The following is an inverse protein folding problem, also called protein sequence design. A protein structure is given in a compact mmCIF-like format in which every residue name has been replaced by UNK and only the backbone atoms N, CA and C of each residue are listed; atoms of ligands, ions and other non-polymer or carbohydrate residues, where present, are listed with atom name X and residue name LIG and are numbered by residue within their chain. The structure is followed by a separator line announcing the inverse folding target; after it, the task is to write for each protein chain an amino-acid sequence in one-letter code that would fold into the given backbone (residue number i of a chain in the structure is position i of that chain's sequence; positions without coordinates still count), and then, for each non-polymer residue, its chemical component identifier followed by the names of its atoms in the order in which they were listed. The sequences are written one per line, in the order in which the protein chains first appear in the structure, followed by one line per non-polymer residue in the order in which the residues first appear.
data_IF_318605757743
#
_entry.id   IF_318605757743
#
_cell.length_a   1.000
_cell.length_b   1.000
_cell.length_c   1.000
_cell.angle_alpha   90.00
_cell.angle_beta   90.00
_cell.angle_gamma   90.00
#
_symmetry.space_group_name_H-M   'P 1'
#
loop_
_entity.id
_entity.type
_entity.pdbx_description
1 polymer ?
#
# COMPACT_ATOMS: atom_id res chain seq x y z
N UNK A 1 40.77 -9.07 -1.42
CA UNK A 1 40.97 -10.27 -2.89
C UNK A 1 41.78 -9.30 -3.73
N UNK A 2 43.05 -10.11 -4.22
CA UNK A 2 43.83 -9.39 -5.27
C UNK A 2 43.28 -8.80 -6.55
N UNK A 3 43.50 -7.56 -6.18
CA UNK A 3 42.99 -6.73 -7.61
C UNK A 3 43.19 -7.88 -8.85
N UNK A 4 42.50 -8.05 -9.56
CA UNK A 4 42.23 -8.60 -11.46
C UNK A 4 43.98 -7.63 -12.09
N UNK A 5 44.77 -8.17 -12.40
CA UNK A 5 45.60 -7.28 -13.28
C UNK A 5 44.70 -6.43 -14.43
N UNK A 6 45.32 -5.17 -14.31
CA UNK A 6 44.86 -4.01 -15.10
C UNK A 6 44.85 -4.54 -16.51
N UNK A 7 43.89 -4.30 -17.78
CA UNK A 7 43.70 -5.09 -18.66
C UNK A 7 44.74 -3.78 -19.92
N UNK A 8 46.04 -3.59 -20.51
CA UNK A 8 46.86 -2.92 -21.00
C UNK A 8 45.93 -2.63 -22.26
N UNK A 9 46.01 -0.83 -23.04
CA UNK A 9 44.98 -0.73 -23.84
C UNK A 9 45.04 -1.15 -25.16
N UNK A 10 44.38 -1.32 -26.14
CA UNK A 10 44.50 -2.02 -27.58
C UNK A 10 45.28 -1.16 -28.16
N UNK A 11 45.91 -1.78 -29.27
CA UNK A 11 47.70 -1.11 -29.95
C UNK A 11 46.85 -0.26 -31.39
N UNK A 12 45.61 -0.08 -30.95
CA UNK A 12 44.91 0.63 -32.03
C UNK A 12 45.05 2.54 -31.32
N UNK A 13 45.32 3.31 -32.64
CA UNK A 13 44.76 4.82 -31.87
C UNK A 13 44.03 5.35 -32.82
N UNK A 14 42.92 4.57 -33.86
CA UNK A 14 42.01 4.71 -34.23
C UNK A 14 40.61 5.00 -32.48
N UNK A 15 40.20 6.44 -32.94
CA UNK A 15 38.92 6.73 -31.74
C UNK A 15 38.13 5.71 -32.01
N UNK A 16 37.86 4.97 -33.05
CA UNK A 16 36.03 4.46 -32.83
C UNK A 16 36.63 2.37 -32.53
N UNK A 17 37.97 2.11 -32.30
CA UNK A 17 38.27 1.33 -31.74
C UNK A 17 38.42 1.09 -30.67
N UNK A 18 38.89 2.66 -29.79
CA UNK A 18 39.06 2.62 -28.66
C UNK A 18 37.87 3.03 -28.05
N UNK A 19 37.37 3.46 -28.25
CA UNK A 19 35.50 3.20 -27.70
C UNK A 19 34.88 1.95 -27.75
N UNK A 20 34.97 0.87 -28.68
CA UNK A 20 34.64 0.15 -28.59
C UNK A 20 35.63 -0.85 -27.65
N UNK A 21 37.01 -0.78 -27.27
CA UNK A 21 37.67 -1.15 -26.52
C UNK A 21 37.79 -0.87 -24.98
N UNK A 22 37.07 0.48 -24.81
CA UNK A 22 36.62 0.57 -24.00
C UNK A 22 35.50 0.27 -22.97
N UNK A 23 35.61 -0.28 -21.57
CA UNK A 23 34.46 -1.28 -21.05
C UNK A 23 32.83 -0.01 -20.60
N UNK A 24 33.15 1.55 -20.63
CA UNK A 24 32.33 2.47 -21.09
C UNK A 24 31.48 2.81 -22.04
N UNK A 25 32.42 2.24 -23.46
CA UNK A 25 32.05 3.19 -24.78
C UNK A 25 32.42 4.49 -24.89
N UNK A 26 33.36 5.10 -24.20
CA UNK A 26 34.02 6.31 -23.97
C UNK A 26 35.43 7.00 -24.47
N UNK A 27 35.96 6.05 -25.41
CA UNK A 27 37.17 5.86 -25.80
C UNK A 27 38.51 5.76 -25.23
N UNK A 28 38.35 5.40 -23.35
CA UNK A 28 38.86 5.80 -21.83
C UNK A 28 39.21 4.53 -21.17
N UNK A 29 39.92 4.43 -20.86
CA UNK A 29 39.89 3.34 -19.42
C UNK A 29 39.29 3.54 -18.62
N UNK A 30 38.32 2.07 -18.08
CA UNK A 30 38.86 0.97 -18.41
C UNK A 30 39.04 -0.01 -19.75
N UNK A 31 39.67 -0.21 -19.57
CA UNK A 31 39.33 -1.31 -21.16
C UNK A 31 39.03 -2.76 -20.82
N UNK A 32 38.47 -3.41 -21.97
CA UNK A 32 38.40 -4.77 -22.30
C UNK A 32 38.80 -5.35 -21.97
N UNK A 33 38.75 -6.50 -21.11
CA UNK A 33 40.33 -7.83 -20.92
C UNK A 33 40.18 -8.40 -22.23
N UNK A 34 40.62 -8.98 -23.20
CA UNK A 34 40.72 -9.68 -24.37
C UNK A 34 40.72 -11.27 -23.99
N UNK A 35 40.93 -11.82 -23.10
CA UNK A 35 41.35 -13.02 -21.84
C UNK A 35 39.01 -13.05 -21.40
N UNK A 36 38.69 -12.53 -21.25
CA UNK A 36 37.54 -12.19 -21.13
C UNK A 36 36.38 -11.80 -22.20
N UNK A 37 35.12 -12.69 -22.18
CA UNK A 37 34.24 -12.69 -22.83
C UNK A 37 33.32 -11.35 -23.06
N UNK A 38 33.35 -11.00 -24.17
CA UNK A 38 32.23 -9.36 -24.87
C UNK A 38 30.76 -9.85 -24.55
N UNK A 39 30.23 -9.24 -23.80
CA UNK A 39 28.68 -9.18 -23.71
C UNK A 39 28.22 -9.09 -24.94
N UNK A 40 26.98 -9.68 -25.26
CA UNK A 40 26.57 -9.73 -26.71
C UNK A 40 25.38 -7.91 -26.46
N UNK A 41 24.82 -7.39 -25.55
CA UNK A 41 24.09 -6.37 -25.45
C UNK A 41 25.13 -5.06 -25.43
N UNK A 42 26.93 -5.53 -25.29
CA UNK A 42 27.36 -4.20 -25.60
C UNK A 42 27.91 -4.09 -26.84
N UNK A 43 27.75 -5.03 -27.80
CA UNK A 43 28.15 -5.17 -29.24
C UNK A 43 26.91 -4.41 -29.83
N UNK A 44 25.63 -4.63 -29.02
CA UNK A 44 24.86 -4.02 -29.88
C UNK A 44 24.46 -2.37 -29.49
N UNK A 45 24.99 -2.29 -28.15
CA UNK A 45 25.28 -0.96 -27.60
C UNK A 45 26.32 0.06 -28.87
N UNK A 46 27.63 -0.35 -28.63
CA UNK A 46 28.28 -0.29 -29.83
C UNK A 46 28.10 -0.03 -30.91
N UNK A 47 27.25 -0.81 -31.51
CA UNK A 47 26.52 -0.58 -32.93
C UNK A 47 25.37 0.69 -32.70
N UNK A 48 25.14 0.61 -31.55
CA UNK A 48 23.85 1.88 -32.03
C UNK A 48 24.64 2.86 -31.83
N UNK A 49 25.52 3.45 -31.14
CA UNK A 49 26.74 4.25 -30.83
C UNK A 49 27.32 4.88 -31.56
N UNK A 50 28.07 3.95 -32.61
CA UNK A 50 28.66 4.29 -33.76
C UNK A 50 27.82 4.25 -34.71
N UNK A 51 26.81 3.81 -35.06
CA UNK A 51 25.87 3.67 -36.31
C UNK A 51 26.58 2.35 -37.40
N UNK A 52 27.04 1.88 -36.70
CA UNK A 52 27.25 0.50 -37.54
C UNK A 52 26.70 -0.76 -37.60
N UNK A 53 27.10 -1.91 -38.06
CA UNK A 53 26.33 -3.04 -38.22
C UNK A 53 27.13 -3.88 -37.32
N UNK A 54 25.74 -4.29 -35.90
CA UNK A 54 26.63 -5.31 -34.92
C UNK A 54 27.94 -6.34 -35.41
N UNK A 55 27.73 -6.93 -36.72
CA UNK A 55 28.55 -7.96 -37.24
C UNK A 55 29.85 -7.26 -37.52
N UNK A 56 29.78 -5.68 -38.12
CA UNK A 56 31.36 -4.82 -38.25
C UNK A 56 31.78 -4.78 -36.41
N UNK A 57 31.05 -4.28 -36.18
CA UNK A 57 31.72 -4.13 -34.83
C UNK A 57 32.17 -5.37 -34.29
N UNK A 58 31.39 -6.62 -34.12
CA UNK A 58 32.20 -8.12 -34.06
C UNK A 58 33.20 -8.22 -34.68
N UNK A 59 33.84 -7.63 -36.22
CA UNK A 59 34.76 -7.80 -37.08
C UNK A 59 35.78 -7.27 -36.40
N UNK A 60 35.46 -6.20 -36.11
CA UNK A 60 36.56 -5.04 -35.53
C UNK A 60 37.14 -5.22 -33.81
N UNK A 61 36.37 -5.72 -33.32
CA UNK A 61 36.87 -6.50 -31.96
C UNK A 61 37.59 -7.77 -31.79
N UNK A 62 37.24 -8.47 -33.01
CA UNK A 62 38.07 -9.88 -33.59
C UNK A 62 39.10 -8.90 -33.80
N UNK A 63 39.65 -8.27 -34.44
CA UNK A 63 40.89 -7.71 -35.49
C UNK A 63 42.07 -7.16 -34.27
N UNK A 64 41.02 -6.53 -33.61
CA UNK A 64 41.84 -6.04 -31.59
C UNK A 64 42.02 -7.12 -30.63
N UNK A 65 41.69 -8.29 -31.09
CA UNK A 65 42.23 -9.73 -30.64
C UNK A 65 41.04 -10.06 -29.61
N UNK A 66 39.90 -9.50 -29.46
CA UNK A 66 38.36 -9.80 -28.43
C UNK A 66 38.09 -10.43 -29.06
N UNK A 67 38.32 -12.25 -29.18
CA UNK A 67 37.68 -13.10 -29.74
C UNK A 67 36.70 -13.97 -29.02
N UNK A 68 36.79 -13.92 -28.25
CA UNK A 68 35.56 -14.47 -27.41
C UNK A 68 34.37 -13.71 -27.64
N UNK A 69 33.47 -13.81 -28.32
CA UNK A 69 32.41 -12.67 -28.09
C UNK A 69 31.11 -13.77 -27.99
N UNK A 70 30.03 -13.11 -27.12
CA UNK A 70 28.88 -14.01 -26.80
C UNK A 70 27.83 -13.80 -27.57
N UNK A 71 26.88 -14.71 -27.79
CA UNK A 71 26.14 -14.50 -29.55
C UNK A 71 24.91 -15.29 -29.22
N UNK A 72 23.70 -14.42 -29.23
CA UNK A 72 22.25 -15.14 -29.39
C UNK A 72 21.87 -16.51 -29.85
N UNK A 73 20.68 -16.85 -30.04
CA UNK A 73 20.69 -18.05 -30.97
C UNK A 73 20.20 -17.47 -32.04
N UNK A 74 19.73 -16.54 -32.41
CA UNK A 74 19.84 -15.83 -34.08
C UNK A 74 20.76 -14.86 -34.20
N UNK A 75 21.04 -15.13 -35.86
CA UNK A 75 22.11 -14.21 -36.15
C UNK A 75 21.86 -12.84 -35.65
N UNK A 76 23.01 -12.19 -35.94
CA UNK A 76 23.18 -10.17 -35.43
C UNK A 76 22.10 -10.04 -36.37
N UNK A 77 21.49 -8.77 -36.02
CA UNK A 77 20.67 -7.79 -36.54
C UNK A 77 21.11 -7.13 -37.38
N UNK A 78 21.21 -6.62 -38.35
CA UNK A 78 21.30 -5.97 -39.93
C UNK A 78 21.54 -4.65 -39.02
N UNK A 79 20.71 -3.98 -38.35
CA UNK A 79 20.35 -2.98 -38.29
C UNK A 79 20.12 -2.53 -36.44
N UNK A 80 20.95 -1.66 -36.11
CA UNK A 80 19.96 -1.38 -33.91
C UNK A 80 19.79 -0.08 -33.78
N UNK A 81 18.85 0.25 -33.65
CA UNK A 81 17.70 1.69 -33.54
C UNK A 81 18.38 2.54 -31.88
N UNK A 82 18.71 3.83 -32.15
CA UNK A 82 19.38 4.63 -31.05
C UNK A 82 18.58 4.00 -29.46
N UNK A 83 17.52 3.57 -29.51
CA UNK A 83 16.90 3.66 -28.38
C UNK A 83 17.18 2.11 -27.86
N UNK A 84 17.44 1.01 -28.86
CA UNK A 84 18.10 -0.32 -28.45
C UNK A 84 19.03 -0.60 -27.36
N UNK A 85 19.80 0.48 -27.35
CA UNK A 85 20.33 0.64 -25.93
C UNK A 85 20.48 0.55 -24.56
N UNK A 86 19.30 1.15 -25.00
CA UNK A 86 18.38 1.41 -23.42
C UNK A 86 17.83 0.19 -23.03
N UNK A 87 17.84 -0.67 -23.81
CA UNK A 87 17.07 -1.81 -23.93
C UNK A 87 17.69 -3.13 -23.39
N UNK A 88 19.04 -3.12 -23.40
CA UNK A 88 20.03 -4.29 -23.49
C UNK A 88 21.20 -3.54 -22.57
N UNK A 89 21.06 -2.39 -21.70
CA UNK A 89 21.10 -2.55 -20.45
C UNK A 89 20.51 -2.64 -19.18
N UNK A 90 21.06 -3.38 -17.89
CA UNK A 90 20.52 -4.12 -16.87
C UNK A 90 19.62 -2.94 -16.09
N UNK A 91 18.25 -2.81 -15.65
CA UNK A 91 17.91 -2.19 -15.22
C UNK A 91 18.33 -1.45 -13.84
N UNK A 92 19.02 -2.55 -13.37
CA UNK A 92 19.53 -2.58 -11.72
C UNK A 92 20.30 -1.27 -11.88
N UNK A 93 20.26 -0.96 -10.05
CA UNK A 93 20.59 0.49 -9.82
C UNK A 93 22.31 0.60 -9.51
N UNK A 94 22.84 -0.60 -9.27
CA UNK A 94 23.96 -0.75 -8.84
C UNK A 94 24.95 -1.46 -10.46
N UNK A 95 24.27 -2.02 -11.91
CA UNK A 95 24.78 -2.54 -12.54
C UNK A 95 24.65 -1.65 -13.86
N UNK A 96 25.57 0.08 -13.26
CA UNK A 96 25.51 1.28 -14.33
C UNK A 96 26.59 0.35 -15.59
N UNK A 97 25.34 0.48 -16.96
CA UNK A 97 25.89 0.11 -17.96
C UNK A 97 26.60 -1.51 -18.27
N UNK A 98 25.92 -2.28 -16.81
CA UNK A 98 26.43 -4.00 -17.49
C UNK A 98 25.46 -4.30 -18.14
N UNK A 99 25.48 -4.98 -19.43
CA UNK A 99 24.84 -5.56 -20.17
C UNK A 99 23.99 -6.70 -19.87
N UNK A 100 22.44 -6.52 -20.72
CA UNK A 100 21.41 -7.37 -20.16
C UNK A 100 22.29 -9.07 -20.87
N UNK A 101 22.27 -10.44 -20.16
CA UNK A 101 23.16 -11.47 -20.19
C UNK A 101 21.62 -11.94 -21.74
N UNK A 102 22.10 -12.29 -22.91
CA UNK A 102 21.22 -12.59 -24.00
C UNK A 102 20.84 -14.37 -23.72
N UNK A 103 21.76 -14.94 -22.73
CA UNK A 103 21.27 -16.48 -22.57
C UNK A 103 20.40 -16.60 -21.50
N UNK A 104 20.43 -15.76 -20.41
CA UNK A 104 19.27 -15.17 -19.75
C UNK A 104 17.89 -14.56 -20.14
N UNK A 105 16.68 -15.63 -19.23
CA UNK A 105 15.36 -15.17 -19.55
C UNK A 105 15.23 -13.60 -19.19
N UNK A 106 15.17 -12.89 -20.06
CA UNK A 106 14.63 -11.61 -19.82
C UNK A 106 13.73 -10.91 -18.91
N UNK A 107 13.86 -10.39 -17.61
CA UNK A 107 12.74 -10.41 -16.24
C UNK A 107 12.03 -9.09 -16.82
N UNK A 108 10.60 -9.57 -15.98
CA UNK A 108 9.63 -8.57 -15.76
C UNK A 108 9.98 -7.61 -15.92
N UNK A 109 11.04 -6.85 -14.48
CA UNK A 109 11.63 -5.97 -14.08
C UNK A 109 12.13 -5.00 -15.27
N UNK A 110 12.97 -5.87 -16.05
CA UNK A 110 13.92 -5.49 -17.37
C UNK A 110 13.00 -4.53 -18.59
N UNK A 111 11.61 -5.60 -18.58
CA UNK A 111 10.85 -5.23 -19.53
C UNK A 111 10.22 -3.50 -19.25
N UNK A 112 9.61 -3.41 -18.16
CA UNK A 112 8.62 -2.39 -17.62
C UNK A 112 10.00 -1.23 -17.21
N UNK A 113 10.76 -1.56 -16.63
CA UNK A 113 11.94 -0.22 -16.52
C UNK A 113 12.53 0.37 -17.62
N UNK A 114 12.77 -0.72 -18.75
CA UNK A 114 13.29 -0.32 -20.09
C UNK A 114 11.68 0.71 -21.09
N UNK A 115 10.96 0.26 -20.72
CA UNK A 115 9.31 0.79 -21.49
C UNK A 115 9.22 2.24 -20.68
N UNK A 116 9.67 2.06 -19.71
CA UNK A 116 9.45 3.87 -18.75
C UNK A 116 10.44 4.69 -19.30
N UNK A 117 12.13 4.29 -19.30
CA UNK A 117 12.81 4.58 -19.78
C UNK A 117 13.05 5.10 -21.59
N UNK A 118 12.31 3.96 -22.37
CA UNK A 118 12.37 4.65 -23.89
C UNK A 118 10.66 5.46 -23.95
N UNK A 119 10.38 5.27 -23.36
CA UNK A 119 8.46 5.87 -23.44
C UNK A 119 8.10 5.11 -24.43
N UNK A 120 7.67 3.54 -24.77
CA UNK A 120 7.23 2.53 -25.21
C UNK A 120 6.30 1.69 -24.36
N UNK A 121 5.35 1.03 -24.93
CA UNK A 121 4.70 -0.15 -24.43
C UNK A 121 5.84 -1.57 -23.86
N UNK A 122 5.38 -2.25 -22.47
CA UNK A 122 5.78 -2.93 -22.19
C UNK A 122 5.71 -4.39 -23.64
N UNK A 123 4.90 -4.10 -24.17
CA UNK A 123 5.01 -5.20 -25.58
C UNK A 123 5.94 -5.06 -26.72
N UNK A 124 5.96 -3.43 -27.10
CA UNK A 124 6.95 -3.07 -28.33
C UNK A 124 8.05 -3.20 -27.90
N UNK A 125 8.64 -3.41 -26.37
CA UNK A 125 9.68 -3.26 -25.84
C UNK A 125 9.98 -4.71 -25.80
N UNK A 126 9.61 -5.80 -25.71
CA UNK A 126 9.08 -7.18 -25.79
C UNK A 126 9.49 -8.19 -26.89
N UNK A 127 8.89 -6.95 -27.99
CA UNK A 127 9.03 -7.57 -29.44
C UNK A 127 10.12 -6.81 -29.85
N UNK A 128 10.88 -5.56 -29.59
CA UNK A 128 12.20 -5.26 -29.88
C UNK A 128 13.49 -6.18 -28.91
N UNK A 129 13.14 -6.77 -28.52
CA UNK A 129 14.41 -7.43 -27.13
C UNK A 129 14.07 -8.83 -28.24
N UNK A 130 12.63 -9.66 -28.36
CA UNK A 130 12.91 -10.61 -29.32
C UNK A 130 13.48 -10.82 -30.35
N UNK A 131 13.50 -9.40 -31.22
CA UNK A 131 14.33 -9.47 -32.77
C UNK A 131 15.60 -8.93 -32.43
N UNK A 132 16.31 -8.32 -31.40
CA UNK A 132 17.47 -8.17 -30.83
C UNK A 132 18.09 -9.56 -30.74
N UNK A 133 17.56 -10.78 -30.23
CA UNK A 133 17.92 -12.22 -30.24
C UNK A 133 17.53 -11.96 -28.62
N UNK A 134 17.33 -11.74 -27.80
CA UNK A 134 16.61 -12.17 -26.26
C UNK A 134 15.54 -12.73 -26.05
N UNK A 135 15.69 -13.85 -25.45
CA UNK A 135 14.48 -14.50 -25.11
C UNK A 135 13.72 -13.26 -23.77
N UNK A 136 12.31 -13.42 -24.16
CA UNK A 136 11.29 -12.59 -23.30
C UNK A 136 10.75 -13.92 -22.35
N UNK A 137 10.38 -14.15 -21.50
CA UNK A 137 9.50 -15.16 -20.78
C UNK A 137 8.10 -14.52 -20.64
N UNK A 138 7.52 -13.75 -21.80
CA UNK A 138 6.19 -13.34 -21.82
C UNK A 138 5.03 -14.23 -21.08
N UNK A 139 5.05 -15.45 -20.90
CA UNK A 139 4.46 -16.45 -20.46
C UNK A 139 3.30 -16.57 -21.92
N UNK A 140 2.59 -17.48 -21.58
CA UNK A 140 1.35 -17.63 -22.85
C UNK A 140 0.42 -16.38 -23.39
N UNK A 141 0.68 -15.28 -22.64
CA UNK A 141 -0.52 -13.34 -23.05
C UNK A 141 0.05 -12.57 -23.13
N UNK A 142 0.15 -11.46 -24.33
CA UNK A 142 0.51 -11.04 -24.77
C UNK A 142 0.48 -9.63 -23.94
N UNK A 143 1.87 -8.99 -23.66
CA UNK A 143 1.86 -7.79 -22.78
C UNK A 143 0.88 -6.40 -23.24
N UNK A 144 0.69 -5.12 -22.12
CA UNK A 144 0.31 -4.45 -22.54
C UNK A 144 0.72 -3.67 -24.01
N UNK A 145 -0.23 -3.17 -24.49
CA UNK A 145 0.21 -2.20 -25.89
C UNK A 145 0.53 -1.07 -25.41
N UNK A 146 -0.37 -0.42 -24.30
CA UNK A 146 0.14 0.77 -23.83
C UNK A 146 0.85 0.81 -23.16
N UNK A 147 1.73 2.45 -22.74
CA UNK A 147 3.07 2.55 -21.82
C UNK A 147 2.34 3.12 -20.96
N UNK A 148 2.74 2.93 -19.47
CA UNK A 148 2.43 3.45 -18.45
C UNK A 148 3.47 3.46 -17.64
N UNK A 149 4.15 4.49 -17.13
CA UNK A 149 5.38 4.44 -16.48
C UNK A 149 5.65 4.40 -15.17
N UNK A 150 4.14 3.80 -14.69
CA UNK A 150 3.92 3.53 -13.20
C UNK A 150 4.27 1.84 -12.93
N UNK A 151 3.87 1.50 -13.88
CA UNK A 151 4.21 -0.24 -13.55
C UNK A 151 5.37 -1.07 -13.07
N UNK A 152 6.51 -0.17 -13.66
CA UNK A 152 7.56 -0.18 -12.29
C UNK A 152 6.96 0.25 -10.90
N UNK A 153 6.16 0.71 -10.57
CA UNK A 153 6.16 0.64 -9.10
C UNK A 153 4.90 -0.72 -8.62
N UNK A 154 4.45 -1.28 -9.76
CA UNK A 154 3.19 -2.30 -10.15
C UNK A 154 4.14 -3.18 -9.05
N UNK A 155 5.59 -3.86 -9.64
CA UNK A 155 6.40 -4.92 -9.61
C UNK A 155 7.11 -5.12 -8.32
N UNK A 156 7.28 -3.81 -7.66
CA UNK A 156 8.09 -3.62 -6.43
C UNK A 156 7.51 -3.96 -5.19
N UNK A 157 7.92 -4.74 -4.47
CA UNK A 157 6.75 -5.97 -3.39
C UNK A 157 8.02 -4.98 -1.89
N UNK A 158 9.07 -4.85 -2.24
CA UNK A 158 9.48 -4.10 -0.91
C UNK A 158 10.00 -2.76 -1.20
N UNK A 159 9.75 -2.08 0.06
CA UNK A 159 10.85 -0.44 0.32
C UNK A 159 11.90 -0.13 0.69
N UNK A 160 11.96 -1.24 1.54
CA UNK A 160 13.29 -1.39 2.99
C UNK A 160 14.45 -1.05 2.36
N UNK A 161 14.38 -2.68 1.56
CA UNK A 161 16.12 -3.13 1.13
C UNK A 161 16.01 -3.12 -0.41
N UNK A 162 16.04 -1.97 -1.20
CA UNK A 162 16.91 -2.30 -2.16
C UNK A 162 15.59 -3.09 -3.50
N UNK A 163 14.43 -3.32 -2.40
CA UNK A 163 13.46 -3.80 -3.59
C UNK A 163 13.34 -5.20 -3.97
N UNK A 164 12.56 -6.48 -3.20
CA UNK A 164 12.19 -7.45 -4.51
C UNK A 164 11.30 -7.16 -5.36
N UNK A 165 11.34 -7.66 -6.09
CA UNK A 165 10.69 -7.52 -7.44
C UNK A 165 10.05 -8.65 -8.46
N UNK A 166 8.57 -8.43 -7.98
CA UNK A 166 7.85 -9.48 -9.31
C UNK A 166 8.53 -9.85 -10.29
N UNK A 167 8.31 -11.04 -10.59
CA UNK A 167 9.30 -11.51 -11.79
C UNK A 167 7.68 -12.45 -12.56
N UNK A 168 7.93 -12.86 -14.05
CA UNK A 168 6.83 -13.62 -14.76
C UNK A 168 6.20 -14.41 -13.84
N UNK A 169 4.95 -14.96 -14.09
CA UNK A 169 4.01 -15.32 -13.16
C UNK A 169 4.41 -15.69 -12.00
N UNK A 170 4.67 -14.50 -11.15
CA UNK A 170 4.87 -14.53 -9.75
C UNK A 170 3.67 -14.55 -9.18
N UNK A 171 2.58 -15.01 -8.22
CA UNK A 171 1.26 -14.21 -7.38
C UNK A 171 1.51 -13.84 -6.63
N UNK A 172 0.95 -12.38 -6.75
CA UNK A 172 0.41 -11.24 -6.02
C UNK A 172 -0.74 -11.18 -5.24
N UNK A 173 -0.26 -11.11 -3.56
CA UNK A 173 -1.60 -11.23 -2.86
C UNK A 173 -2.10 -9.81 -2.93
N UNK A 174 -3.26 -9.80 -2.34
CA UNK A 174 -4.73 -8.22 -2.67
C UNK A 174 -3.58 -7.57 -1.84
N UNK A 175 -2.91 -7.68 -0.77
CA UNK A 175 -2.38 -6.71 0.13
C UNK A 175 -1.61 -5.65 -0.82
N UNK A 176 -0.89 -6.32 -1.37
CA UNK A 176 -0.02 -5.71 -2.02
C UNK A 176 -0.75 -4.67 -3.30
N UNK A 177 -1.55 -5.20 -4.07
CA UNK A 177 -2.67 -4.62 -4.87
C UNK A 177 -3.39 -3.49 -4.56
N UNK A 178 -3.84 -3.50 -3.21
CA UNK A 178 -4.21 -2.16 -2.00
C UNK A 178 -2.76 -1.53 -1.94
N UNK A 179 -2.11 -1.77 -1.69
CA UNK A 179 -0.47 -0.74 -1.30
C UNK A 179 0.16 -0.33 -2.25
N UNK A 180 0.00 -0.48 -3.70
CA UNK A 180 0.39 -0.31 -4.81
C UNK A 180 -0.75 0.73 -5.32
N UNK A 181 -2.23 0.52 -5.32
CA UNK A 181 -3.24 1.29 -5.95
C UNK A 181 -3.75 2.61 -4.74
N UNK A 182 -2.97 2.37 -3.69
CA UNK A 182 -3.23 3.36 -2.49
C UNK A 182 -1.70 4.43 -2.74
N UNK A 183 -0.66 3.60 -3.01
CA UNK A 183 0.67 4.84 -3.63
C UNK A 183 0.38 5.22 -5.10
N UNK A 184 -0.18 4.84 -5.62
CA UNK A 184 -0.37 5.35 -6.85
C UNK A 184 -1.89 6.25 -7.02
N UNK A 185 -2.68 6.46 -6.43
CA UNK A 185 -3.87 6.96 -6.10
C UNK A 185 -5.35 6.74 -7.14
N UNK A 186 -4.96 5.31 -7.45
CA UNK A 186 -5.93 4.18 -8.28
C UNK A 186 -6.37 3.48 -7.69
N UNK A 187 -7.53 3.07 -8.54
CA UNK A 187 -8.76 2.41 -8.28
C UNK A 187 -7.55 0.64 -8.16
N UNK A 188 -7.72 -0.30 -6.71
CA UNK A 188 -7.58 -1.40 -6.48
C UNK A 188 -7.33 -2.27 -8.05
N UNK A 189 -8.91 -2.61 -8.69
CA UNK A 189 -9.09 -2.68 -9.66
C UNK A 189 -8.70 -2.71 -10.98
N UNK A 190 -8.10 -1.88 -11.16
CA UNK A 190 -7.26 -0.89 -11.94
C UNK A 190 -6.15 -1.70 -11.79
N UNK A 191 -4.93 -1.30 -10.28
CA UNK A 191 -3.97 -1.84 -10.55
C UNK A 191 -3.70 -3.43 -10.47
N UNK A 192 -5.28 -4.57 -9.60
CA UNK A 192 -4.87 -5.40 -10.23
C UNK A 192 -4.85 -6.06 -11.72
N UNK A 193 -5.73 -5.85 -12.61
CA UNK A 193 -5.98 -5.57 -13.85
C UNK A 193 -4.84 -5.55 -14.34
N UNK A 194 -4.11 -4.43 -14.28
CA UNK A 194 -2.55 -3.63 -14.77
C UNK A 194 -1.75 -5.29 -14.47
N UNK A 195 -1.72 -5.41 -13.65
CA UNK A 195 -0.14 -6.91 -12.65
C UNK A 195 -0.95 -7.94 -13.39
N UNK A 196 -1.67 -8.33 -14.27
CA UNK A 196 -2.73 -9.20 -14.59
C UNK A 196 -1.82 -9.49 -15.96
N UNK A 197 -2.38 -8.01 -16.66
CA UNK A 197 -1.80 -7.65 -17.81
C UNK A 197 -0.52 -7.81 -18.13
N UNK A 198 0.21 -7.58 -16.93
CA UNK A 198 2.10 -7.93 -16.98
C UNK A 198 2.26 -9.00 -16.68
N UNK A 199 1.47 -10.15 -16.76
CA UNK A 199 2.06 -11.35 -16.64
C UNK A 199 1.86 -12.25 -15.21
N UNK A 200 0.98 -11.63 -14.35
CA UNK A 200 1.25 -11.36 -12.94
C UNK A 200 0.17 -12.19 -12.23
N UNK A 201 -0.09 -13.14 -11.40
CA UNK A 201 -1.22 -14.46 -10.95
C UNK A 201 -1.71 -13.32 -9.88
N UNK A 202 -3.10 -12.96 -9.60
CA UNK A 202 -3.77 -13.07 -8.64
C UNK A 202 -4.34 -14.40 -8.01
N UNK A 203 -4.34 -14.46 -6.64
CA UNK A 203 -5.25 -15.53 -5.61
C UNK A 203 -6.46 -15.51 -5.89
N UNK A 204 -6.92 -14.17 -6.50
CA UNK A 204 -8.69 -14.15 -6.76
C UNK A 204 -8.82 -13.28 -8.07
N UNK A 205 -10.38 -13.42 -7.99
CA UNK A 205 -10.81 -12.31 -9.46
C UNK A 205 -11.18 -10.60 -9.33
N UNK A 206 -10.50 -10.40 -9.87
CA UNK A 206 -10.72 -9.01 -9.35
C UNK A 206 -11.68 -8.10 -9.88
N UNK A 207 -12.65 -7.45 -9.41
CA UNK A 207 -13.86 -7.28 -9.50
C UNK A 207 -14.10 -5.54 -9.50
N UNK A 208 -14.63 -5.04 -10.78
CA UNK A 208 -15.26 -3.91 -10.24
C UNK A 208 -15.61 -2.60 -9.22
N UNK A 209 -16.53 -3.94 -8.48
CA UNK A 209 -17.84 -3.66 -7.10
C UNK A 209 -16.32 -3.36 -6.22
N UNK A 210 -15.22 -4.09 -5.86
CA UNK A 210 -14.12 -4.56 -4.65
C UNK A 210 -14.05 -2.69 -4.55
N UNK A 211 -13.82 -1.80 -5.43
CA UNK A 211 -13.81 -0.51 -4.99
C UNK A 211 -14.71 0.32 -4.01
N UNK A 212 -15.75 -0.63 -3.98
CA UNK A 212 -16.74 0.17 -2.85
C UNK A 212 -16.94 -0.50 -1.61
N UNK A 213 -16.28 -1.66 -1.38
CA UNK A 213 -16.29 -2.98 -0.80
C UNK A 213 -14.77 -1.95 0.18
N UNK A 214 -13.25 -1.89 -0.08
CA UNK A 214 -12.02 -1.37 0.15
C UNK A 214 -12.25 0.09 0.32
N UNK A 215 -13.31 0.90 0.13
CA UNK A 215 -13.01 2.43 0.26
C UNK A 215 -13.69 2.43 1.84
N UNK A 216 -12.73 3.16 2.71
CA UNK A 216 -12.78 2.95 3.80
C UNK A 216 -12.01 5.02 4.42
N UNK A 217 -13.77 6.17 4.15
CA UNK A 217 -13.17 7.39 4.02
C UNK A 217 -13.34 7.83 5.95
N UNK A 218 -12.18 8.70 6.10
CA UNK A 218 -11.87 9.36 7.20
C UNK A 218 -11.75 8.23 8.22
N UNK A 219 -10.46 8.27 8.68
CA UNK A 219 -9.71 8.23 10.03
C UNK A 219 -8.86 9.18 10.22
N UNK A 220 -9.22 10.04 10.83
CA UNK A 220 -7.84 10.96 10.85
C UNK A 220 -6.06 10.46 12.28
N UNK A 221 -5.41 10.11 11.15
CA UNK A 221 -4.23 9.40 11.72
C UNK A 221 -3.70 8.39 11.01
N UNK A 222 -4.23 7.71 9.76
CA UNK A 222 -3.87 6.83 9.00
C UNK A 222 -2.64 7.79 7.84
N UNK A 223 -1.08 7.71 8.35
CA UNK A 223 -0.40 8.54 7.50
C UNK A 223 -0.56 8.28 6.50
N UNK A 224 -1.07 7.56 5.60
CA UNK A 224 -0.62 7.44 4.22
C UNK A 224 -2.22 7.97 3.26
N UNK A 225 -3.26 8.62 4.27
CA UNK A 225 -4.00 9.58 3.64
C UNK A 225 -4.63 8.73 2.47
N UNK A 226 -5.26 7.32 1.80
CA UNK A 226 -5.23 6.82 0.78
C UNK A 226 -7.27 6.73 0.26
N UNK A 227 -7.66 6.64 1.47
CA UNK A 227 -8.48 6.20 1.37
C UNK A 227 -9.23 4.74 1.51
N UNK A 228 -8.07 4.06 1.44
CA UNK A 228 -8.43 2.29 1.43
C UNK A 228 -8.47 1.55 2.74
N UNK A 229 -9.03 0.65 3.03
CA UNK A 229 -8.11 -0.23 4.35
C UNK A 229 -6.73 -0.41 4.10
N UNK A 230 -6.13 -0.83 5.18
CA UNK A 230 -5.11 -0.92 5.19
C UNK A 230 -4.47 -2.59 5.60
N UNK A 231 -3.22 -2.82 5.71
CA UNK A 231 -3.10 -4.63 5.51
C UNK A 231 -3.53 -5.28 6.78
N UNK A 232 -4.03 -4.96 7.61
CA UNK A 232 -4.45 -5.57 9.13
C UNK A 232 -5.16 -4.81 9.24
N UNK A 233 -6.15 -4.05 8.72
CA UNK A 233 -7.15 -3.61 9.04
C UNK A 233 -8.63 -4.50 9.30
N UNK A 234 -9.08 -4.53 10.39
CA UNK A 234 -10.70 -5.35 10.03
C UNK A 234 -11.38 -4.11 9.47
N UNK A 235 -12.18 -4.52 9.54
CA UNK A 235 -13.33 -3.45 8.67
C UNK A 235 -14.09 -3.45 9.68
N UNK A 236 -14.68 -2.26 10.14
CA UNK A 236 -15.72 -1.98 11.25
C UNK A 236 -17.08 -2.40 10.83
N UNK A 237 -17.86 -3.05 11.26
CA UNK A 237 -19.16 -3.71 11.46
C UNK A 237 -19.81 -3.10 10.77
N UNK A 238 -20.19 -1.71 10.95
CA UNK A 238 -21.24 -0.37 10.27
C UNK A 238 -20.76 0.12 8.94
N UNK A 239 -19.12 -0.42 8.61
CA UNK A 239 -18.88 -0.44 7.07
C UNK A 239 -19.09 -1.54 6.63
N UNK A 240 -19.62 -2.69 6.95
CA UNK A 240 -20.12 -3.85 6.23
C UNK A 240 -21.56 -3.72 5.69
N UNK A 241 -22.77 -3.20 6.25
CA UNK A 241 -23.96 -2.64 6.74
C UNK A 241 -23.75 -1.75 6.18
N UNK A 242 -23.46 -0.40 6.31
CA UNK A 242 -23.21 0.69 5.24
C UNK A 242 -23.18 0.06 3.75
N UNK A 243 -22.06 -0.75 3.42
CA UNK A 243 -21.92 -1.85 1.71
C UNK A 243 -23.02 -2.34 1.72
N UNK A 244 -23.42 -3.19 2.47
CA UNK A 244 -24.83 -3.80 2.10
C UNK A 244 -25.95 -3.36 1.40
N UNK A 245 -26.15 -2.32 2.23
CA UNK A 245 -27.72 -1.35 2.24
C UNK A 245 -27.16 -0.61 0.62
N UNK A 246 -25.86 0.11 0.57
CA UNK A 246 -25.96 0.56 -0.77
C UNK A 246 -26.06 -0.11 -1.74
N UNK A 247 -25.38 -1.30 -1.89
CA UNK A 247 -25.14 -2.31 -2.97
C UNK A 247 -25.97 -3.53 -3.23
N UNK A 248 -26.67 -3.67 -1.85
CA UNK A 248 -28.20 -4.83 -2.15
C UNK A 248 -27.51 -6.15 -1.69
N UNK A 249 -26.20 -6.24 -1.19
CA UNK A 249 -25.67 -7.58 -1.33
C UNK A 249 -25.81 -7.91 0.15
N UNK A 250 -25.83 -9.21 -0.09
CA UNK A 250 -25.54 -9.99 1.12
C UNK A 250 -24.54 -9.47 2.11
N UNK A 251 -24.72 -9.34 3.53
CA UNK A 251 -23.42 -8.62 4.51
C UNK A 251 -22.14 -10.30 4.29
N UNK A 252 -22.85 -11.29 4.69
CA UNK A 252 -21.60 -12.64 4.36
C UNK A 252 -21.20 -12.60 3.12
N UNK A 253 -21.81 -11.97 1.93
CA UNK A 253 -21.28 -12.09 0.80
C UNK A 253 -19.67 -11.03 1.03
N UNK A 254 -20.14 -10.24 1.32
CA UNK A 254 -19.28 -8.65 1.48
C UNK A 254 -18.31 -8.93 2.30
N UNK A 255 -18.71 -9.96 4.01
CA UNK A 255 -17.87 -10.59 4.43
C UNK A 255 -16.21 -11.27 3.84
N UNK A 256 -17.20 -12.49 2.83
CA UNK A 256 -16.14 -13.12 2.49
C UNK A 256 -15.24 -13.15 1.26
N UNK A 257 -16.05 -11.84 0.52
CA UNK A 257 -15.32 -11.03 -0.42
C UNK A 257 -13.91 -10.38 -0.28
N UNK A 258 -14.70 -9.76 1.42
CA UNK A 258 -13.20 -8.47 1.69
C UNK A 258 -12.05 -9.89 2.46
N UNK A 259 -12.22 -10.92 2.84
CA UNK A 259 -11.34 -11.71 3.56
C UNK A 259 -11.10 -12.58 2.03
N UNK A 260 -11.17 -12.79 0.57
CA UNK A 260 -11.07 -13.17 -0.40
C UNK A 260 -9.77 -12.01 -1.10
N UNK A 261 -10.28 -10.85 -0.36
CA UNK A 261 -9.34 -9.03 -0.56
C UNK A 261 -8.67 -9.29 0.19
N UNK A 262 -7.88 -10.04 0.93
CA UNK A 262 -6.91 -10.27 1.40
C UNK A 262 -7.22 -9.41 3.41
N UNK A 263 -8.63 -8.64 3.34
CA UNK A 263 -8.66 -8.23 4.93
C UNK A 263 -8.97 -8.93 5.49
N UNK A 264 -8.91 -8.64 6.91
CA UNK A 264 -8.88 -9.53 8.24
C UNK A 264 -10.54 -9.61 8.59
N UNK A 265 -11.08 -10.75 9.59
CA UNK A 265 -12.23 -10.82 9.49
C UNK A 265 -13.03 -9.06 10.16
N UNK A 266 -14.21 -8.95 9.82
CA UNK A 266 -14.80 -7.97 10.53
C UNK A 266 -15.10 -7.82 12.21
N UNK A 267 -14.61 -6.57 12.63
CA UNK A 267 -13.93 -6.24 14.10
C UNK A 267 -15.32 -6.92 15.09
N UNK A 268 -16.07 -7.01 14.83
CA UNK A 268 -17.33 -7.32 15.67
C UNK A 268 -17.91 -8.41 14.66
N UNK A 269 -19.23 -8.91 15.11
CA UNK A 269 -20.57 -9.93 15.07
C UNK A 269 -21.37 -8.84 13.93
N UNK A 270 -21.44 -9.32 12.13
CA UNK A 270 -22.22 -8.45 11.29
C UNK A 270 -23.40 -9.43 11.29
N UNK A 271 -24.70 -8.30 11.97
CA UNK A 271 -26.22 -9.02 11.14
C UNK A 271 -26.82 -9.38 9.83
N UNK A 272 -26.98 -10.57 10.17
CA UNK A 272 -27.77 -10.28 8.76
C UNK A 272 -29.17 -9.54 8.56
N UNK A 273 -29.82 -9.21 9.01
CA UNK A 273 -30.77 -7.65 9.06
C UNK A 273 -30.46 -7.25 10.26
N UNK A 274 -29.70 -5.72 9.71
CA UNK A 274 -29.41 -4.71 10.78
C UNK A 274 -30.82 -4.42 11.25
N UNK A 275 -30.75 -3.68 12.30
CA UNK A 275 -31.87 -2.73 12.79
C UNK A 275 -31.57 -1.35 12.42
N UNK A 276 -32.53 -0.12 12.11
CA UNK A 276 -32.73 1.06 11.78
C UNK A 276 -31.52 2.03 12.42
N UNK A 277 -31.95 1.31 13.63
CA UNK A 277 -31.18 2.19 14.71
C UNK A 277 -29.73 1.82 14.78
N UNK A 278 -29.17 0.37 14.02
CA UNK A 278 -28.01 0.33 14.33
C UNK A 278 -26.83 0.84 13.38
N UNK A 279 -27.02 1.44 12.34
CA UNK A 279 -26.39 2.78 11.81
C UNK A 279 -26.02 4.27 12.62
N UNK A 280 -26.59 4.64 13.68
CA UNK A 280 -26.97 5.71 14.41
C UNK A 280 -26.04 4.94 15.14
N UNK A 281 -25.99 4.14 15.69
CA UNK A 281 -25.20 3.72 17.70
C UNK A 281 -23.87 3.41 16.84
N UNK A 282 -23.59 2.56 15.82
CA UNK A 282 -22.27 2.46 15.13
C UNK A 282 -21.83 3.11 14.29
N UNK A 283 -22.27 4.34 14.15
CA UNK A 283 -21.77 5.74 13.96
C UNK A 283 -21.33 6.62 15.10
N UNK A 284 -19.54 7.23 15.05
CA UNK A 284 -19.00 8.03 15.48
C UNK A 284 -19.67 9.51 16.06
N UNK A 285 -20.55 9.85 15.16
CA UNK A 285 -20.93 10.95 15.05
C UNK A 285 -22.38 11.10 15.13
N UNK A 286 -23.08 9.37 15.15
CA UNK A 286 -24.39 9.23 15.75
C UNK A 286 -25.10 10.19 14.58
N UNK A 287 -24.96 10.23 13.27
CA UNK A 287 -25.53 10.53 11.85
C UNK A 287 -26.03 9.42 10.79
N UNK A 288 -25.29 7.89 11.41
CA UNK A 288 -25.62 6.72 10.48
C UNK A 288 -24.60 6.85 9.38
N UNK A 289 -23.72 7.52 9.86
CA UNK A 289 -22.82 7.73 8.55
C UNK A 289 -21.45 7.57 9.35
N UNK A 290 -20.37 7.10 8.28
CA UNK A 290 -18.95 7.01 8.71
C UNK A 290 -18.29 8.55 9.67
N UNK A 291 -17.18 8.34 9.88
CA UNK A 291 -16.49 7.67 10.65
C UNK A 291 -17.25 6.50 11.30
N UNK A 292 -16.71 4.94 11.36
CA UNK A 292 -17.47 4.02 12.00
C UNK A 292 -16.93 3.74 13.40
N UNK A 293 -17.21 3.14 14.81
CA UNK A 293 -17.29 2.92 15.82
C UNK A 293 -16.11 1.22 15.65
N UNK A 294 -14.48 1.90 15.80
CA UNK A 294 -13.83 0.53 16.10
C UNK A 294 -14.13 -0.45 17.06
N UNK A 295 -13.81 -1.41 16.84
CA UNK A 295 -13.74 -2.74 18.42
C UNK A 295 -12.54 -1.86 18.90
N UNK A 296 -12.87 -1.32 20.32
CA UNK A 296 -11.56 -1.01 21.09
C UNK A 296 -11.66 -1.90 22.67
N UNK A 297 -10.86 -3.22 22.01
CA UNK A 297 -10.17 -4.09 23.22
C UNK A 297 -9.65 -3.92 23.84
N UNK A 298 -9.17 -2.56 24.02
CA UNK A 298 -8.79 -2.28 25.62
C UNK A 298 -8.96 -1.78 26.37
N UNK A 299 -9.56 -0.73 26.36
CA UNK A 299 -10.60 0.61 26.89
C UNK A 299 -12.26 0.12 27.15
N UNK A 300 -12.64 -0.73 25.67
CA UNK A 300 -13.99 -1.07 25.96
C UNK A 300 -14.88 0.38 25.08
N UNK A 301 -16.40 0.21 24.80
CA UNK A 301 -16.91 1.27 24.47
C UNK A 301 -17.19 2.67 25.89
N UNK A 302 -17.21 3.78 25.32
CA UNK A 302 -17.21 4.61 26.39
C UNK A 302 -19.06 4.59 26.64
N UNK A 303 -19.17 5.12 27.94
CA UNK A 303 -20.70 5.19 28.79
C UNK A 303 -20.68 6.41 27.80
N UNK A 304 -20.31 8.02 27.71
CA UNK A 304 -20.57 8.52 26.79
C UNK A 304 -21.50 8.51 25.37
N UNK A 305 -20.88 7.24 24.85
CA UNK A 305 -21.14 6.61 23.21
C UNK A 305 -22.49 6.30 23.78
N UNK A 306 -22.58 5.17 24.29
CA UNK A 306 -24.05 4.60 24.95
C UNK A 306 -25.30 6.07 25.51
N UNK A 307 -24.62 6.99 26.19
CA UNK A 307 -25.84 7.88 26.42
C UNK A 307 -26.32 8.35 25.61
N UNK A 308 -25.33 9.19 24.33
CA UNK A 308 -25.32 9.95 23.29
C UNK A 308 -26.57 8.94 22.25
N UNK A 309 -26.25 7.77 22.21
CA UNK A 309 -26.68 7.18 20.95
C UNK A 309 -28.34 6.79 22.02
N UNK A 310 -28.61 6.45 23.13
CA UNK A 310 -30.12 6.57 23.64
C UNK A 310 -30.65 7.44 23.14
N UNK A 311 -30.34 8.78 23.83
CA UNK A 311 -30.80 10.05 23.27
C UNK A 311 -30.97 10.26 22.21
N UNK A 312 -30.05 9.40 21.05
CA UNK A 312 -30.76 10.13 19.82
C UNK A 312 -31.73 8.96 19.03
N UNK A 313 -31.67 8.04 19.91
CA UNK A 313 -32.42 6.70 19.20
C UNK A 313 -33.77 6.59 20.04
N UNK A 314 -33.48 7.27 21.04
CA UNK A 314 -35.01 7.26 22.24
C UNK A 314 -34.90 6.19 22.76
N UNK A 315 -33.68 4.92 23.16
CA UNK A 315 -33.74 3.73 23.98
C UNK A 315 -33.31 4.49 24.71
N UNK A 316 -33.35 2.79 25.68
CA UNK A 316 -32.76 2.76 26.99
C UNK A 316 -31.27 2.64 27.05
N UNK A 317 -30.11 3.30 27.71
CA UNK A 317 -28.34 2.85 28.13
C UNK A 317 -28.43 1.47 28.04
N UNK A 318 -29.03 0.88 28.86
CA UNK A 318 -29.35 -0.52 28.93
C UNK A 318 -29.51 -1.61 27.70
N UNK A 319 -30.76 -0.87 26.82
CA UNK A 319 -31.04 -1.94 25.19
C UNK A 319 -29.75 -1.03 24.59
N UNK A 320 -29.45 -0.41 24.83
CA UNK A 320 -28.15 0.71 23.55
C UNK A 320 -27.14 -0.52 23.98
N UNK A 321 -26.36 -0.64 25.03
CA UNK A 321 -25.20 -1.18 25.26
C UNK A 321 -25.56 -2.67 25.25
N UNK A 322 -26.75 -3.58 25.30
CA UNK A 322 -27.42 -4.80 24.90
C UNK A 322 -26.94 -4.99 23.34
N UNK A 323 -27.42 -3.76 22.63
CA UNK A 323 -27.29 -4.16 21.07
C UNK A 323 -25.75 -3.85 20.83
N UNK A 324 -25.41 -2.94 20.93
CA UNK A 324 -23.63 -2.43 21.00
C UNK A 324 -22.95 -4.10 21.14
N UNK A 325 -22.94 -4.57 22.31
CA UNK A 325 -22.06 -6.07 22.75
C UNK A 325 -23.02 -6.88 21.93
N UNK A 326 -24.01 -6.85 21.01
CA UNK A 326 -24.14 -8.09 20.05
C UNK A 326 -23.91 -7.94 18.68
N UNK A 327 -23.61 -6.84 18.28
CA UNK A 327 -22.48 -6.36 17.40
C UNK A 327 -20.90 -6.24 18.23
N UNK A 328 -20.51 -6.75 18.48
CA UNK A 328 -19.18 -7.26 19.12
C UNK A 328 -18.45 -5.85 19.80
N UNK A 329 -19.05 -4.54 19.98
CA UNK A 329 -18.49 -3.85 20.99
C UNK A 329 -19.20 -3.98 22.77
N UNK A 330 -17.36 -4.24 23.83
CA UNK A 330 -17.76 -4.62 24.79
C UNK A 330 -17.54 -3.33 25.57
N UNK A 331 -18.33 -3.45 26.69
CA UNK A 331 -18.47 -2.43 27.98
C UNK A 331 -17.73 -2.26 28.67
N UNK A 332 -16.81 -1.53 29.47
CA UNK A 332 -15.97 -2.19 30.28
C UNK A 332 -16.73 -2.53 31.94
N UNK A 333 -16.48 -3.33 32.72
CA UNK A 333 -16.95 -3.63 33.96
C UNK A 333 -17.35 -3.38 34.91
N UNK A 334 -16.41 -2.35 34.99
CA UNK A 334 -16.54 -1.09 36.05
C UNK A 334 -17.61 -0.08 35.44
N UNK A 335 -18.02 -0.11 34.28
CA UNK A 335 -18.97 1.28 33.91
C UNK A 335 -20.47 0.50 34.48
N UNK A 336 -20.78 2.02 35.04
CA UNK A 336 -22.34 1.80 35.44
C UNK A 336 -23.27 2.33 34.41
N UNK A 337 -24.02 1.72 33.91
CA UNK A 337 -25.60 2.32 33.49
C UNK A 337 -26.34 3.03 33.89
N UNK A 338 -26.78 3.99 33.89
CA UNK A 338 -27.83 5.05 34.30
C UNK A 338 -28.86 4.25 33.76
N UNK A 339 -30.55 4.42 34.21
CA UNK A 339 -31.79 3.81 33.56
C UNK A 339 -32.28 5.15 32.64
N UNK A 340 -31.83 6.00 33.04
CA UNK A 340 -32.24 6.72 32.14
C UNK A 340 -31.28 7.60 31.76
N UNK A 341 -31.32 8.22 30.86
CA UNK A 341 -30.74 9.65 30.10
C UNK A 341 -30.56 10.89 30.82
N UNK A 342 -29.94 11.27 31.12
CA UNK A 342 -29.13 12.55 31.80
C UNK A 342 -28.47 13.56 30.93
N UNK A 343 -29.35 14.73 30.26
CA UNK A 343 -27.88 15.41 29.30
C UNK A 343 -26.70 15.91 30.15
N UNK A 344 -26.95 16.72 31.46
CA UNK A 344 -25.96 16.89 32.58
C UNK A 344 -24.98 15.53 32.59
N UNK A 345 -25.43 14.83 32.31
CA UNK A 345 -23.88 13.08 32.46
C UNK A 345 -23.01 13.02 31.01
N UNK A 346 -24.44 13.55 29.86
CA UNK A 346 -23.69 13.49 28.63
C UNK A 346 -22.33 15.26 28.44
N UNK A 347 -23.34 15.76 29.22
CA UNK A 347 -22.32 17.15 29.25
C UNK A 347 -21.28 17.09 30.25
N UNK A 348 -20.99 16.45 30.92
CA UNK A 348 -20.34 16.45 32.12
C UNK A 348 -19.32 15.16 31.71
N UNK A 349 -19.68 13.61 30.62
CA UNK A 349 -18.66 12.84 29.75
C UNK A 349 -17.80 13.43 29.19
N UNK A 350 -18.18 14.11 28.17
CA UNK A 350 -17.94 15.46 26.91
C UNK A 350 -16.33 15.94 27.58
N UNK A 351 -15.79 16.25 28.71
CA UNK A 351 -15.22 16.61 29.49
C UNK A 351 -13.71 15.42 29.62
N UNK A 352 -14.54 14.04 29.68
CA UNK A 352 -13.30 13.03 30.44
C UNK A 352 -12.97 12.44 28.88
N UNK A 353 -11.99 12.53 28.70
CA UNK A 353 -11.19 11.76 27.86
C UNK A 353 -10.37 10.95 28.67
N UNK A 354 -10.31 10.49 29.40
CA UNK A 354 -9.84 9.27 30.66
C UNK A 354 -10.68 7.80 30.35
N UNK A 355 -9.83 6.79 30.38
CA UNK A 355 -10.24 5.53 30.27
C UNK A 355 -10.88 5.06 31.50
N UNK A 356 -11.49 4.19 32.01
CA UNK A 356 -12.01 3.25 33.27
C UNK A 356 -11.05 2.97 34.15
N UNK A 357 -9.67 2.67 33.35
CA UNK A 357 -8.49 1.84 33.53
C UNK A 357 -7.70 3.48 34.41
N UNK A 358 -7.79 4.38 33.85
CA UNK A 358 -6.90 5.98 34.57
C UNK A 358 -7.70 6.51 35.51
N UNK A 359 -7.14 7.27 36.43
CA UNK A 359 -7.83 8.20 37.42
C UNK A 359 -8.27 9.51 36.96
N UNK A 360 -9.78 9.70 36.75
CA UNK A 360 -9.97 11.16 36.59
C UNK A 360 -9.28 11.71 37.27
N UNK A 361 -8.31 13.07 36.60
CA UNK A 361 -7.36 13.85 37.46
C UNK A 361 -8.70 15.15 37.73
N UNK A 362 -8.16 15.81 38.79
CA UNK A 362 -9.12 17.04 39.24
C UNK A 362 -9.24 18.15 38.02
N UNK A 363 -8.50 18.15 36.97
CA UNK A 363 -8.80 18.89 36.05
C UNK A 363 -10.17 18.95 35.74
N UNK A 364 -10.03 17.77 35.41
CA UNK A 364 -11.41 17.03 34.24
C UNK A 364 -12.33 17.48 35.30
N UNK A 365 -12.56 17.50 36.60
CA UNK A 365 -13.65 17.31 37.61
C UNK A 365 -14.11 19.00 37.87
N UNK A 366 -13.39 19.64 38.12
CA UNK A 366 -13.46 21.38 37.80
C UNK A 366 -13.81 21.87 36.53
N UNK A 367 -13.31 21.33 35.30
CA UNK A 367 -13.89 21.66 34.07
C UNK A 367 -15.25 21.19 33.72
N UNK A 368 -16.02 19.63 34.08
CA UNK A 368 -17.05 19.27 33.89
C UNK A 368 -18.05 20.35 34.91
N UNK A 369 -17.43 20.50 36.14
CA UNK A 369 -18.33 21.25 37.07
C UNK A 369 -18.50 22.47 36.47
N UNK A 370 -17.79 23.73 36.13
CA UNK A 370 -18.26 24.68 34.98
C UNK A 370 -18.88 24.72 34.14
N UNK A 371 -19.16 23.11 32.86
CA UNK A 371 -19.36 23.18 32.20
C UNK A 371 -21.17 22.89 32.09
N UNK A 372 -21.22 21.86 33.64
CA UNK A 372 -22.50 21.43 33.83
C UNK A 372 -23.05 22.36 35.01
N UNK A 373 -22.25 22.96 35.39
CA UNK A 373 -23.28 24.35 36.67
C UNK A 373 -23.13 23.33 37.84
N UNK A 374 -22.56 22.20 38.29
CA UNK A 374 -22.57 21.15 38.98
C UNK A 374 -21.23 21.48 40.18
N UNK A 375 -21.53 21.35 41.32
CA UNK A 375 -20.76 21.54 42.19
C UNK A 375 -19.10 20.20 41.98
N UNK A 376 -17.82 20.41 42.55
CA UNK A 376 -16.70 19.68 41.67
C UNK A 376 -17.34 18.02 42.81
N UNK A 377 -17.83 18.29 44.06
CA UNK A 377 -18.29 17.57 44.85
C UNK A 377 -19.10 16.47 44.00
N UNK A 378 -20.44 17.20 43.13
CA UNK A 378 -21.81 16.68 42.98
C UNK A 378 -20.94 16.16 41.51
N UNK A 379 -19.95 16.38 40.64
CA UNK A 379 -19.34 15.65 39.17
C UNK A 379 -18.38 14.12 40.18
N UNK A 380 -17.96 14.47 40.95
CA UNK A 380 -16.99 13.57 41.71
C UNK A 380 -17.94 12.61 41.93
N UNK A 381 -19.15 12.42 42.25
CA UNK A 381 -19.98 11.74 42.99
C UNK A 381 -20.65 11.16 41.57
N UNK A 382 -20.85 11.94 40.74
CA UNK A 382 -21.62 11.50 39.37
C UNK A 382 -20.93 10.04 38.64
N UNK A 383 -19.39 10.87 38.67
CA UNK A 383 -18.41 9.99 37.85
C UNK A 383 -18.04 9.09 38.70
N UNK A 384 -18.37 8.77 40.04
CA UNK A 384 -17.76 7.74 40.46
C UNK A 384 -19.20 6.77 40.34
N UNK A 385 -20.55 7.28 40.04
CA UNK A 385 -21.39 6.57 39.98
C UNK A 385 -21.70 5.82 38.48
N UNK A 386 -21.11 6.61 37.78
CA UNK A 386 -20.90 6.49 36.55
C UNK A 386 -19.78 4.89 36.27
N UNK A 387 -18.85 4.86 37.23
CA UNK A 387 -17.90 4.25 37.33
C UNK A 387 -16.17 4.58 37.33
N UNK A 388 -15.78 6.26 36.86
CA UNK A 388 -15.25 6.10 36.78
C UNK A 388 -13.92 6.14 38.49
N UNK A 389 -13.05 5.85 38.22
CA UNK A 389 -11.58 6.29 39.36
C UNK A 389 -11.64 7.34 39.51
N UNK A 390 -11.39 7.66 41.01
CA UNK A 390 -11.08 9.02 41.28
C UNK A 390 -10.10 9.42 42.00
N UNK A 391 -8.90 10.50 42.28
CA UNK A 391 -7.97 9.55 43.55
C UNK A 391 -7.91 10.55 44.56
N UNK A 392 -7.83 9.35 45.27
CA UNK A 392 -8.30 9.62 46.93
C UNK A 392 -8.08 10.37 47.70
N UNK A 393 -6.86 11.20 47.52
CA UNK A 393 -5.96 12.31 47.86
C UNK A 393 -7.09 13.51 47.81
N UNK A 394 -7.53 13.70 46.72
CA UNK A 394 -8.41 15.13 46.88
C UNK A 394 -9.64 15.25 47.48
N UNK A 395 -9.99 16.19 48.11
CA UNK A 395 -10.70 16.87 48.70
C UNK A 395 -11.68 18.00 47.45
N UNK A 396 -12.76 17.40 47.19
CA UNK A 396 -14.09 17.77 45.98
C UNK A 396 -14.98 19.15 46.70
N UNK A 397 -14.86 20.30 46.63
CA UNK A 397 -15.76 21.50 47.42
C UNK A 397 -16.73 21.19 46.73
N UNK A 398 -17.91 21.61 47.70
CA UNK A 398 -19.49 21.56 47.51
C UNK A 398 -20.05 22.57 46.52
N UNK A 399 -18.87 23.71 46.78
CA UNK A 399 -18.99 25.26 46.26
C UNK A 399 -19.32 25.03 44.57
N UNK A 400 -20.65 25.45 43.72
CA UNK A 400 -20.46 25.88 42.56
C UNK A 400 -20.18 27.10 42.16
N UNK A 401 -19.20 26.68 40.70
CA UNK A 401 -18.48 28.18 40.39
C UNK A 401 -19.32 28.76 39.78
N UNK A 402 -19.42 29.98 40.28
CA UNK A 402 -20.77 31.19 38.97
C UNK A 402 -20.43 30.53 37.70
N UNK A 403 -21.20 30.55 36.99
CA UNK A 403 -21.65 30.22 35.85
C UNK A 403 -21.34 31.75 34.99
N UNK A 404 -20.15 31.73 34.38
CA UNK A 404 -19.75 32.95 33.20
C UNK A 404 -20.97 32.71 32.47
N UNK A 405 -21.67 33.45 32.35
CA UNK A 405 -22.73 33.39 30.97
C UNK A 405 -21.73 34.40 29.86
N UNK A 406 -21.43 33.11 28.87
CA UNK A 406 -20.77 33.42 27.55
C UNK A 406 -21.54 33.16 26.42
#
# INVERSE_FOLDING_TARGET
MPRKPEAPAPDSQDPDDLRIASRNLNGRYPWLHPGEQVPYGRVLRAASELKWRPADVVSRLNALGYADIQRASIPWPDSVEPDDAALVVRAERWSYGDPVDVQETVSLRQIVASAAQVNRSPADVARRMTALGYRVGTGARPLPESADPRDIRLILTDRRSYGTWLDWGDEVSAHHVLDVAAQLACSPHIAAKRLVALGLRLPYTPEPGDERLLRYRDTYGDVHGSGWFGRWSAPPVGHVIAVARETGRPQADIVARLCELGLAAPDGNVPDVPEADDFVMLSENLDGRAPWLPRNNVVGLQVRHILRAARVTGRSPVSVAGRLTALGHWLHDDANLPAAVDEADIALLDTVTRSYRDDVHLENVLRSASLTGRSPADVAERLTALGYRLPDEVDYPEIRGALTSG
#
